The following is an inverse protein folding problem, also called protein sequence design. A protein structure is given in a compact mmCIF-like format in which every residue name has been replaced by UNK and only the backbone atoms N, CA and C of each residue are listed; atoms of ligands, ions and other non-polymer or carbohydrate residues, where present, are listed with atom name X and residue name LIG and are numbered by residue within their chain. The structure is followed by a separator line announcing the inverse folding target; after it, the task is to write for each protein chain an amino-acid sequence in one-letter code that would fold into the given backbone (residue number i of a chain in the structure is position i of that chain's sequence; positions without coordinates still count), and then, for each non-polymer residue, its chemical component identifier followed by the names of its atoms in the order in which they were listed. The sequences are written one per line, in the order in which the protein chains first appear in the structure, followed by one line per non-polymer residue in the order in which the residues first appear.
data_IF_262304324883
#
_entry.id   IF_262304324883
#
_cell.length_a   1.000
_cell.length_b   1.000
_cell.length_c   1.000
_cell.angle_alpha   90.00
_cell.angle_beta   90.00
_cell.angle_gamma   90.00
#
_symmetry.space_group_name_H-M   'P 1'
#
loop_
_entity.id
_entity.type
_entity.pdbx_description
1 polymer ?
#
# COMPACT_ATOMS: atom_id res chain seq x y z
N UNK A 1 3.18 -10.14 12.84
CA UNK A 1 4.13 -9.21 12.30
C UNK A 1 5.64 -10.39 13.44
N UNK A 2 7.16 -10.43 12.26
CA UNK A 2 7.82 -11.14 12.32
C UNK A 2 8.34 -10.55 13.82
N UNK A 3 9.40 -11.66 14.33
CA UNK A 3 9.89 -11.32 15.79
C UNK A 3 10.93 -10.27 15.62
N UNK A 4 11.25 -9.61 16.96
CA UNK A 4 12.29 -9.16 17.38
C UNK A 4 13.32 -9.97 17.60
N UNK A 5 14.92 -9.87 17.38
CA UNK A 5 15.93 -10.94 17.21
C UNK A 5 17.53 -9.62 17.04
N UNK A 6 18.45 -10.46 17.39
CA UNK A 6 19.76 -10.13 17.42
C UNK A 6 20.21 -9.51 16.55
N UNK A 7 19.97 -9.65 15.16
CA UNK A 7 20.47 -9.27 13.73
C UNK A 7 19.74 -7.55 13.38
N UNK A 8 18.24 -7.41 13.79
CA UNK A 8 17.47 -6.43 13.96
C UNK A 8 17.72 -5.40 14.78
N UNK A 9 18.05 -5.84 16.21
CA UNK A 9 18.24 -4.92 17.28
C UNK A 9 19.87 -4.45 17.32
N UNK A 10 20.69 -5.31 16.29
CA UNK A 10 21.80 -4.65 16.32
C UNK A 10 22.24 -2.90 15.62
N UNK A 11 21.39 -3.00 14.51
CA UNK A 11 21.39 -2.10 13.44
C UNK A 11 20.97 -0.93 14.49
N UNK A 12 21.79 0.28 13.93
CA UNK A 12 21.91 1.35 14.68
C UNK A 12 21.43 2.56 13.39
N UNK A 13 20.24 2.99 13.74
CA UNK A 13 19.61 4.02 12.35
C UNK A 13 19.02 5.74 13.10
N UNK A 14 19.73 6.64 12.74
CA UNK A 14 19.68 7.90 13.07
C UNK A 14 18.78 8.64 12.09
N UNK A 15 18.22 10.03 12.27
CA UNK A 15 17.19 10.63 11.74
C UNK A 15 16.36 10.63 12.17
N UNK A 16 15.00 11.45 11.25
CA UNK A 16 13.71 11.21 11.37
C UNK A 16 13.03 10.93 10.78
N UNK A 17 11.66 10.04 11.17
CA UNK A 17 10.97 9.29 10.70
C UNK A 17 10.28 10.58 9.56
N UNK A 18 9.84 9.77 8.14
CA UNK A 18 10.01 10.41 6.49
C UNK A 18 11.19 11.10 6.10
N UNK A 19 12.04 10.71 6.79
CA UNK A 19 13.36 11.07 6.08
C UNK A 19 14.61 9.94 5.74
N UNK A 20 15.06 9.95 4.93
CA UNK A 20 16.39 8.98 4.61
C UNK A 20 17.18 9.15 5.86
N UNK A 21 17.37 8.28 6.66
CA UNK A 21 17.98 7.52 7.71
C UNK A 21 20.07 7.62 7.58
N UNK A 22 20.22 7.68 8.57
CA UNK A 22 21.91 7.23 8.62
C UNK A 22 21.89 5.92 9.01
N UNK A 23 22.26 4.53 8.67
CA UNK A 23 21.90 3.27 8.86
C UNK A 23 23.57 2.68 9.22
N UNK A 24 23.98 2.25 10.34
CA UNK A 24 25.16 1.44 10.38
C UNK A 24 25.04 0.11 11.48
N UNK A 25 25.61 -0.40 10.73
CA UNK A 25 25.62 -2.15 11.48
C UNK A 25 27.08 -2.47 11.51
N UNK A 26 27.38 -3.69 12.03
CA UNK A 26 28.65 -4.49 11.96
C UNK A 26 28.30 -5.63 10.53
N UNK A 27 29.45 -5.85 9.93
CA UNK A 27 29.40 -6.51 8.74
C UNK A 27 30.76 -7.21 8.63
N UNK A 28 30.06 -8.79 7.94
CA UNK A 28 29.21 -9.17 7.76
C UNK A 28 27.81 -9.09 8.60
N UNK A 29 26.80 -9.16 8.56
CA UNK A 29 25.91 -9.31 10.00
C UNK A 29 25.00 -10.56 9.49
N UNK A 30 24.99 -11.58 10.44
CA UNK A 30 24.53 -12.93 10.15
C UNK A 30 23.06 -12.38 10.74
N UNK A 31 21.99 -13.13 9.74
CA UNK A 31 20.83 -13.55 9.19
C UNK A 31 20.48 -14.83 9.20
N UNK A 32 19.84 -15.22 10.15
CA UNK A 32 18.69 -16.78 10.33
C UNK A 32 17.64 -16.50 10.03
N UNK A 33 16.79 -15.95 10.14
CA UNK A 33 15.28 -15.57 10.12
C UNK A 33 15.28 -14.23 9.54
N UNK A 34 13.78 -13.85 9.15
CA UNK A 34 12.66 -12.69 9.07
C UNK A 34 12.82 -12.10 10.69
N UNK A 35 13.49 -11.40 10.59
CA UNK A 35 13.32 -9.87 12.31
C UNK A 35 13.32 -8.73 11.69
N UNK A 36 12.42 -8.47 12.75
CA UNK A 36 11.33 -7.19 12.43
C UNK A 36 11.84 -6.60 14.16
N UNK A 37 12.53 -4.98 14.09
CA UNK A 37 12.65 -4.33 15.34
C UNK A 37 11.96 -2.82 15.08
N UNK A 38 10.87 -2.29 16.07
CA UNK A 38 10.38 -1.23 16.01
C UNK A 38 11.26 -0.52 16.85
N UNK A 39 11.97 0.68 15.94
CA UNK A 39 12.91 1.71 16.62
C UNK A 39 12.11 2.98 17.04
N UNK A 40 11.48 3.03 16.60
CA UNK A 40 10.62 4.38 16.81
C UNK A 40 8.99 3.87 16.31
N UNK A 41 7.72 4.07 17.44
CA UNK A 41 6.50 3.66 17.23
C UNK A 41 5.69 4.58 17.38
N UNK A 42 5.13 5.36 16.06
CA UNK A 42 3.96 5.80 16.13
C UNK A 42 3.14 6.23 16.56
N UNK A 43 2.10 7.48 16.70
CA UNK A 43 1.41 7.12 17.33
C UNK A 43 -0.17 7.42 16.41
N UNK A 44 -0.08 7.22 15.11
CA UNK A 44 -0.75 7.37 14.09
C UNK A 44 -1.96 5.75 14.04
N UNK A 45 -2.81 5.68 12.70
CA UNK A 45 -3.57 4.83 12.58
C UNK A 45 -2.59 3.27 12.77
N UNK A 46 -3.75 2.21 13.33
CA UNK A 46 -2.88 0.68 13.47
C UNK A 46 -3.00 0.67 12.05
N UNK A 47 -1.63 -0.18 11.24
CA UNK A 47 -1.73 -1.07 10.17
C UNK A 47 -2.69 -2.41 10.44
N UNK A 48 -3.68 -2.63 9.42
CA UNK A 48 -4.13 -4.30 9.88
C UNK A 48 -4.09 -4.81 8.46
N UNK A 49 -4.82 -5.94 8.65
CA UNK A 49 -4.34 -6.97 7.22
C UNK A 49 -5.48 -6.30 6.23
N UNK A 50 -5.09 -6.16 5.13
CA UNK A 50 -5.76 -5.50 3.80
C UNK A 50 -5.71 -3.93 3.72
N UNK A 51 -4.68 -3.23 4.95
CA UNK A 51 -4.89 -1.84 4.97
C UNK A 51 -3.96 -1.94 3.71
N UNK A 52 -3.93 -0.78 2.67
CA UNK A 52 -3.09 0.03 1.84
C UNK A 52 -2.36 1.44 2.53
N UNK A 53 -0.82 0.79 2.77
CA UNK A 53 -0.06 1.29 3.57
C UNK A 53 1.27 2.11 2.74
N UNK A 54 1.06 3.73 2.37
CA UNK A 54 2.10 4.21 2.10
C UNK A 54 3.21 4.11 3.13
N UNK A 55 4.49 4.00 2.34
CA UNK A 55 5.83 3.53 3.32
C UNK A 55 6.99 4.67 2.55
N UNK A 56 8.02 4.87 3.56
CA UNK A 56 9.42 4.67 2.36
C UNK A 56 10.62 3.57 2.88
N UNK A 57 11.04 3.38 2.01
CA UNK A 57 12.47 2.21 2.60
C UNK A 57 14.01 2.48 2.12
N UNK A 58 14.90 2.35 2.79
CA UNK A 58 16.65 1.82 2.61
C UNK A 58 16.63 0.58 2.45
N UNK A 59 16.93 -0.08 1.81
CA UNK A 59 17.64 -1.32 1.32
C UNK A 59 19.41 -1.51 1.52
N UNK A 60 19.77 -2.22 2.22
CA UNK A 60 21.26 -2.31 2.15
C UNK A 60 21.34 -3.90 2.10
N UNK A 61 23.21 -3.95 1.72
CA UNK A 61 23.42 -5.73 1.47
C UNK A 61 23.53 -5.88 2.87
N UNK A 62 23.50 -7.16 3.99
CA UNK A 62 24.05 -7.16 4.68
C UNK A 62 25.19 -7.64 5.15
N UNK A 63 25.91 -8.36 4.02
CA UNK A 63 27.72 -8.78 4.03
C UNK A 63 28.54 -7.51 3.73
N UNK A 64 28.21 -6.62 2.69
CA UNK A 64 29.09 -5.91 2.38
C UNK A 64 28.45 -4.19 3.05
N UNK A 65 27.12 -4.11 3.42
CA UNK A 65 26.78 -2.62 3.77
C UNK A 65 26.89 -1.53 2.83
N UNK A 66 26.57 -1.96 1.60
CA UNK A 66 26.28 -1.06 0.35
C UNK A 66 25.03 -1.28 0.35
N UNK A 67 24.59 0.29 -0.01
CA UNK A 67 23.09 0.78 0.25
C UNK A 67 22.49 -0.24 -1.53
N UNK A 68 21.67 -0.47 -1.35
CA UNK A 68 20.83 -1.57 -2.52
C UNK A 68 19.77 -0.38 -3.37
N UNK A 69 18.84 0.41 -2.15
CA UNK A 69 18.46 1.40 -2.54
C UNK A 69 17.66 2.23 -1.64
N UNK A 70 16.69 3.02 -1.97
CA UNK A 70 16.59 4.33 -1.69
C UNK A 70 15.05 4.94 -2.26
N UNK A 71 13.69 4.23 -1.78
CA UNK A 71 12.54 5.02 -2.59
C UNK A 71 11.39 5.60 -1.39
N UNK A 72 10.80 5.88 -1.71
CA UNK A 72 9.53 6.67 -0.98
C UNK A 72 9.84 8.20 0.06
N UNK A 73 11.12 8.34 -0.11
CA UNK A 73 11.15 9.90 0.50
C UNK A 73 11.21 10.43 -0.64
N UNK A 74 10.97 12.02 0.23
CA UNK A 74 10.87 12.90 -1.14
C UNK A 74 9.85 12.86 -2.04
N UNK A 75 10.01 13.24 -3.20
CA UNK A 75 9.19 13.73 -4.64
C UNK A 75 9.86 12.48 -5.24
N UNK A 76 10.13 11.33 -4.92
CA UNK A 76 9.70 10.26 -4.74
C UNK A 76 9.15 8.84 -4.01
N UNK A 77 8.08 9.28 -4.20
CA UNK A 77 7.08 8.98 -3.35
C UNK A 77 6.63 7.89 -3.92
N UNK A 78 6.68 6.37 -3.14
CA UNK A 78 5.67 5.07 -3.67
C UNK A 78 4.29 5.35 -3.60
N UNK A 79 3.74 4.47 -4.22
CA UNK A 79 2.14 4.14 -4.31
C UNK A 79 1.96 3.07 -3.57
N UNK A 80 0.85 3.21 -2.22
CA UNK A 80 0.77 2.97 -1.67
C UNK A 80 0.52 1.18 -1.90
N UNK A 81 0.92 0.12 -0.85
CA UNK A 81 0.83 -0.74 -1.12
C UNK A 81 0.00 -2.02 0.05
N UNK A 82 -0.80 -2.70 -0.54
CA UNK A 82 -1.88 -3.67 0.10
C UNK A 82 -0.64 -4.51 0.84
N UNK A 83 -1.18 -4.48 2.44
CA UNK A 83 -0.59 -5.14 3.43
C UNK A 83 -1.14 -6.82 3.26
N UNK A 84 -0.70 -8.02 2.97
CA UNK A 84 -1.01 -9.15 3.22
C UNK A 84 -0.36 -9.75 4.54
N UNK A 85 -1.27 -10.35 5.68
CA UNK A 85 -0.43 -10.50 6.58
C UNK A 85 0.74 -11.58 6.29
N UNK A 86 0.44 -12.72 5.63
CA UNK A 86 1.41 -13.55 5.28
C UNK A 86 2.18 -13.14 4.20
N UNK A 87 2.94 -12.18 3.85
CA UNK A 87 3.39 -11.69 2.90
C UNK A 87 4.83 -10.64 3.87
N UNK A 88 5.86 -11.15 3.32
CA UNK A 88 7.09 -10.42 4.02
C UNK A 88 6.99 -9.06 4.44
N UNK A 89 6.39 -8.42 3.46
CA UNK A 89 5.86 -7.05 4.11
C UNK A 89 4.80 -6.80 5.07
N UNK A 90 3.70 -8.10 5.05
CA UNK A 90 2.92 -7.94 5.87
C UNK A 90 3.72 -8.08 7.44
N UNK A 91 4.68 -9.14 7.32
CA UNK A 91 5.36 -9.26 7.99
C UNK A 91 6.05 -8.60 9.01
N UNK A 92 6.43 -7.64 8.46
CA UNK A 92 7.32 -6.46 8.88
C UNK A 92 6.32 -5.32 9.38
N UNK A 93 5.59 -4.64 8.47
CA UNK A 93 4.74 -3.85 8.54
C UNK A 93 3.20 -3.84 9.40
N UNK A 94 2.79 -5.23 9.54
CA UNK A 94 1.47 -5.45 10.04
C UNK A 94 1.88 -5.10 11.55
N UNK A 95 0.66 -4.66 12.18
CA UNK A 95 0.38 -4.37 13.65
C UNK A 95 1.48 -3.00 13.69
N UNK A 96 2.38 -2.05 12.74
CA UNK A 96 2.82 -1.22 13.58
C UNK A 96 1.68 0.15 13.26
N UNK A 97 1.91 1.43 13.58
CA UNK A 97 1.12 2.12 13.84
C UNK A 97 2.13 3.43 12.52
N UNK A 98 0.99 3.95 12.07
CA UNK A 98 1.63 5.54 11.30
C UNK A 98 2.47 6.02 12.08
N UNK A 99 3.50 6.48 10.92
CA UNK A 99 5.02 7.54 11.96
C UNK A 99 5.83 6.48 13.19
N UNK A 100 5.83 5.00 12.61
CA UNK A 100 6.39 3.92 13.06
C UNK A 100 7.65 4.17 12.25
N UNK A 101 9.10 3.96 12.39
CA UNK A 101 10.74 3.55 12.09
C UNK A 101 10.44 2.08 12.61
N UNK A 102 10.80 1.15 11.41
CA UNK A 102 11.15 -0.67 11.67
C UNK A 102 12.56 -0.41 10.65
N UNK A 103 13.37 -1.49 11.78
CA UNK A 103 14.38 -2.72 11.16
C UNK A 103 13.91 -4.09 10.54
N UNK A 104 13.76 -4.09 9.51
CA UNK A 104 13.95 -5.63 9.06
C UNK A 104 15.42 -6.35 8.51
N UNK A 105 15.47 -7.38 8.95
CA UNK A 105 16.63 -8.56 8.44
C UNK A 105 15.99 -9.59 7.67
N UNK A 106 16.84 -9.51 6.37
CA UNK A 106 15.96 -10.98 5.54
C UNK A 106 17.07 -11.61 5.01
N UNK A 107 17.24 -12.90 5.55
CA UNK A 107 18.17 -13.86 5.46
C UNK A 107 18.21 -14.49 4.32
N UNK A 108 20.01 -14.45 3.54
CA UNK A 108 19.88 -14.94 2.45
C UNK A 108 19.73 -15.73 1.92
N UNK A 109 19.57 -16.60 0.89
CA UNK A 109 18.46 -17.21 0.15
C UNK A 109 19.71 -17.82 -1.39
N UNK A 110 19.20 -18.56 -2.24
CA UNK A 110 20.36 -18.88 -3.33
C UNK A 110 20.23 -17.85 -5.17
N UNK A 111 19.06 -16.73 -4.20
CA UNK A 111 18.99 -15.96 -5.43
C UNK A 111 19.64 -14.74 -4.69
N UNK A 112 19.49 -14.46 -3.82
CA UNK A 112 19.58 -12.92 -3.12
C UNK A 112 20.90 -12.99 -1.74
N UNK A 113 21.21 -12.25 -1.33
CA UNK A 113 22.39 -12.09 -0.37
C UNK A 113 20.96 -11.78 0.66
N UNK A 114 21.79 -11.54 1.70
CA UNK A 114 20.89 -11.11 3.12
C UNK A 114 20.85 -9.69 2.90
N UNK A 115 19.41 -9.10 3.41
CA UNK A 115 18.93 -7.43 3.73
C UNK A 115 18.71 -7.04 4.61
N UNK A 116 19.22 -5.86 4.77
CA UNK A 116 18.44 -5.10 5.99
C UNK A 116 17.93 -3.84 5.05
N UNK A 117 16.46 -3.78 6.10
CA UNK A 117 15.64 -2.71 5.53
C UNK A 117 15.32 -1.89 6.66
N UNK A 118 15.77 -0.11 6.40
CA UNK A 118 15.04 0.39 7.30
C UNK A 118 13.67 0.94 6.55
N UNK A 119 12.73 1.22 7.36
CA UNK A 119 11.14 0.97 6.82
C UNK A 119 10.63 2.20 7.46
N UNK A 120 10.37 3.24 7.11
CA UNK A 120 8.94 4.18 7.62
C UNK A 120 7.72 3.93 7.22
N UNK A 121 6.64 3.97 8.52
CA UNK A 121 5.29 3.79 7.96
C UNK A 121 5.15 5.39 7.46
N UNK A 122 4.48 5.99 6.73
CA UNK A 122 4.18 7.22 6.41
C UNK A 122 2.93 7.65 6.39
N UNK A 123 1.60 6.10 6.06
CA UNK A 123 0.38 6.62 6.43
C UNK A 123 -0.90 5.58 5.51
N UNK A 124 -1.37 5.56 5.80
CA UNK A 124 -2.69 4.64 5.52
C UNK A 124 -3.73 5.18 4.57
N UNK A 125 -4.31 4.57 3.47
CA UNK A 125 -4.88 5.37 2.29
C UNK A 125 -6.78 4.67 2.66
N UNK A 126 -7.32 5.16 2.58
CA UNK A 126 -8.66 3.87 2.27
C UNK A 126 -8.13 2.86 0.94
N UNK A 127 -8.77 1.94 0.85
CA UNK A 127 -9.17 0.83 0.15
C UNK A 127 -9.94 1.05 -0.67
N UNK A 128 -11.14 2.38 -0.09
CA UNK A 128 -12.09 2.57 -1.21
C UNK A 128 -12.67 3.84 -0.89
N UNK A 129 -13.28 4.82 -2.24
CA UNK A 129 -14.07 6.26 -1.67
C UNK A 129 -14.73 6.22 -1.33
N UNK A 130 -14.77 6.75 -0.09
CA UNK A 130 -15.99 7.58 0.88
C UNK A 130 -16.52 8.47 0.68
N UNK A 131 -16.84 9.20 -0.11
CA UNK A 131 -17.38 10.66 -0.67
C UNK A 131 -18.21 11.18 -0.01
N UNK A 132 -18.84 12.01 -0.43
CA UNK A 132 -20.52 12.30 0.21
C UNK A 132 -21.22 12.11 -1.06
N UNK A 133 -21.88 11.36 -0.55
CA UNK A 133 -23.31 10.73 -1.56
C UNK A 133 -24.16 11.36 -2.33
N UNK A 134 -23.85 11.42 -3.54
CA UNK A 134 -24.63 12.40 -4.40
C UNK A 134 -26.05 11.99 -5.36
N UNK A 135 -26.71 12.69 -5.88
CA UNK A 135 -27.97 11.92 -6.20
C UNK A 135 -27.83 11.27 -7.45
N UNK A 136 -28.90 9.94 -7.51
CA UNK A 136 -29.00 9.60 -8.88
C UNK A 136 -29.25 9.97 -9.79
N UNK A 137 -28.77 9.88 -10.96
CA UNK A 137 -28.74 10.25 -12.60
C UNK A 137 -30.05 9.00 -13.36
N UNK A 138 -30.63 9.80 -13.96
CA UNK A 138 -31.60 8.27 -14.45
C UNK A 138 -30.92 7.84 -15.88
N UNK A 139 -31.32 7.26 -16.12
CA UNK A 139 -30.59 6.25 -16.66
C UNK A 139 -29.30 5.13 -16.87
N UNK A 140 -28.79 5.89 -15.38
CA UNK A 140 -27.35 5.57 -14.98
C UNK A 140 -27.23 3.97 -14.22
N UNK A 141 -26.54 3.25 -14.61
CA UNK A 141 -26.48 1.99 -13.76
C UNK A 141 -26.65 2.13 -12.35
N UNK A 142 -27.58 1.80 -11.53
CA UNK A 142 -27.60 1.69 -9.88
C UNK A 142 -26.32 0.86 -9.46
N UNK A 143 -25.83 0.96 -8.40
CA UNK A 143 -24.38 0.89 -7.75
C UNK A 143 -24.69 0.72 -6.20
N UNK A 144 -24.19 -0.34 -6.02
CA UNK A 144 -24.47 -0.40 -4.12
C UNK A 144 -23.55 -0.73 -3.94
N UNK A 145 -22.57 -0.64 -2.59
CA UNK A 145 -21.30 -0.27 -2.48
C UNK A 145 -21.63 -1.60 -0.63
N UNK A 146 -20.68 -2.85 -0.43
CA UNK A 146 -20.61 -3.13 0.55
C UNK A 146 -19.89 -2.67 1.64
N UNK A 147 -19.22 -3.19 2.97
CA UNK A 147 -18.80 -2.37 3.89
C UNK A 147 -17.44 -2.04 3.46
N UNK A 148 -16.70 -3.14 2.75
CA UNK A 148 -15.51 -3.35 2.32
C UNK A 148 -15.06 -2.10 0.84
N UNK A 149 -16.65 -1.44 -0.04
CA UNK A 149 -16.77 -0.63 -0.97
C UNK A 149 -17.00 -1.29 -2.35
N UNK A 150 -16.80 -2.38 -2.03
CA UNK A 150 -16.81 -2.88 -3.48
C UNK A 150 -18.25 -2.81 -4.04
N UNK A 151 -18.09 -2.27 -5.19
CA UNK A 151 -19.69 -2.29 -6.00
C UNK A 151 -20.12 -3.46 -6.58
N UNK A 152 -21.41 -3.17 -6.29
CA UNK A 152 -22.31 -4.45 -6.87
C UNK A 152 -23.81 -3.21 -7.77
N UNK A 153 -23.10 -4.34 -9.23
CA UNK A 153 -24.17 -3.23 -10.37
C UNK A 153 -25.47 -3.39 -11.02
N UNK A 154 -26.40 -2.79 -10.59
CA UNK A 154 -27.41 -2.94 -11.57
C UNK A 154 -27.54 -2.65 -12.22
N UNK A 155 -27.93 -2.93 -13.77
CA UNK A 155 -27.95 -2.39 -15.18
C UNK A 155 -28.92 -1.52 -15.43
N UNK A 156 -30.03 -0.01 -15.95
CA UNK A 156 -31.09 0.29 -16.07
C UNK A 156 -32.16 -0.21 -17.04
N UNK A 157 -31.68 -0.93 -18.21
CA UNK A 157 -32.25 -1.98 -19.04
C UNK A 157 -32.17 -0.96 -19.97
N UNK A 158 -32.56 -1.43 -21.39
CA UNK A 158 -32.62 -0.64 -22.91
C UNK A 158 -31.53 -1.00 -23.41
N UNK A 159 -30.97 -0.18 -24.30
CA UNK A 159 -30.21 0.10 -25.51
C UNK A 159 -28.97 0.66 -24.89
N UNK A 160 -27.66 0.16 -25.05
CA UNK A 160 -26.18 0.88 -24.45
C UNK A 160 -26.49 2.72 -25.17
N UNK A 161 -25.53 3.62 -23.65
CA UNK A 161 -25.45 4.35 -24.82
C UNK A 161 -24.15 4.83 -25.42
N UNK A 162 -24.48 5.60 -26.75
CA UNK A 162 -23.85 5.66 -27.71
C UNK A 162 -22.56 6.89 -27.72
N UNK A 163 -22.64 7.12 -26.49
CA UNK A 163 -21.35 7.84 -25.68
C UNK A 163 -20.93 7.34 -24.27
N UNK A 164 -19.68 8.06 -24.56
CA UNK A 164 -19.01 7.87 -22.65
C UNK A 164 -19.98 9.12 -22.10
N UNK A 165 -20.97 8.34 -21.09
CA UNK A 165 -21.41 9.33 -19.76
C UNK A 165 -21.29 8.91 -18.42
N UNK A 166 -21.01 10.18 -17.86
CA UNK A 166 -20.15 10.03 -16.48
C UNK A 166 -21.39 10.54 -15.18
N UNK A 167 -21.32 9.72 -14.34
CA UNK A 167 -22.10 10.17 -13.10
C UNK A 167 -21.87 10.06 -11.65
N UNK A 168 -21.05 10.83 -11.21
CA UNK A 168 -20.92 10.94 -9.67
C UNK A 168 -21.78 10.11 -8.21
N UNK A 169 -21.56 9.16 -8.46
CA UNK A 169 -21.75 8.87 -6.79
C UNK A 169 -21.61 9.26 -5.54
N UNK A 170 -20.35 9.32 -5.59
CA UNK A 170 -19.52 10.00 -4.14
C UNK A 170 -18.88 11.16 -4.23
N UNK A 171 -18.84 12.17 -3.70
CA UNK A 171 -17.86 13.07 -4.31
C UNK A 171 -16.70 13.69 -2.94
N UNK A 172 -15.18 13.22 -3.24
CA UNK A 172 -14.46 13.42 -2.66
C UNK A 172 -14.16 14.95 -2.26
N UNK A 173 -13.35 14.97 -1.16
CA UNK A 173 -13.32 16.94 -0.95
C UNK A 173 -11.08 16.90 -1.13
N UNK A 174 -11.07 15.76 -1.55
CA UNK A 174 -9.76 15.54 -1.73
C UNK A 174 -8.56 16.45 -2.46
N UNK A 175 -7.63 16.24 -3.26
CA UNK A 175 -6.55 16.91 -4.16
C UNK A 175 -7.52 16.46 -5.21
N UNK A 176 -7.52 17.62 -6.48
CA UNK A 176 -8.49 17.23 -7.92
C UNK A 176 -7.37 16.67 -8.71
N UNK A 177 -7.49 15.47 -9.48
CA UNK A 177 -6.75 14.87 -10.10
C UNK A 177 -6.67 15.58 -11.39
N UNK A 178 -4.94 15.95 -11.59
CA UNK A 178 -4.72 16.27 -13.38
C UNK A 178 -4.47 15.41 -13.93
N UNK A 179 -4.53 16.62 -15.40
CA UNK A 179 -3.72 15.68 -16.41
C UNK A 179 -1.84 15.37 -16.17
N UNK A 180 -1.41 14.19 -15.75
CA UNK A 180 -0.23 13.79 -15.73
C UNK A 180 -0.07 13.23 -14.37
N UNK A 181 -1.02 13.28 -13.66
CA UNK A 181 -0.95 12.34 -12.25
C UNK A 181 -1.03 10.87 -12.49
N UNK A 182 -0.20 10.62 -11.49
CA UNK A 182 -0.23 9.07 -10.90
C UNK A 182 -1.35 8.88 -10.15
N UNK A 183 -2.73 8.28 -10.52
CA UNK A 183 -3.81 7.51 -9.56
C UNK A 183 -3.53 6.48 -8.82
N UNK A 184 -4.11 5.53 -7.86
CA UNK A 184 -4.11 4.73 -7.19
C UNK A 184 -5.53 4.33 -7.46
N UNK A 185 -6.81 3.46 -8.08
CA UNK A 185 -7.95 3.54 -8.58
C UNK A 185 -8.34 2.00 -8.13
N UNK A 186 -9.40 2.14 -7.68
CA UNK A 186 -10.55 0.54 -7.60
C UNK A 186 -11.83 0.94 -8.94
N UNK A 187 -11.30 -0.18 -9.47
CA UNK A 187 -12.62 0.17 -10.60
C UNK A 187 -13.55 -1.73 -10.70
N UNK A 188 -14.91 -1.45 -11.47
CA UNK A 188 -15.58 -2.87 -11.30
C UNK A 188 -16.33 -2.46 -12.62
N UNK A 189 -15.96 -3.40 -13.95
CA UNK A 189 -16.50 -3.10 -15.12
C UNK A 189 -17.27 -4.25 -14.82
N UNK A 190 -18.62 -3.94 -15.46
CA UNK A 190 -19.55 -5.02 -15.93
C UNK A 190 -20.13 -4.68 -17.57
N UNK A 191 -20.01 -5.66 -18.08
CA UNK A 191 -21.08 -5.94 -19.48
C UNK A 191 -22.61 -4.72 -19.07
N UNK A 192 -23.11 -4.16 -20.13
CA UNK A 192 -24.22 -3.59 -20.40
C UNK A 192 -25.63 -4.12 -20.54
N UNK A 193 -25.27 -5.34 -21.57
CA UNK A 193 -26.57 -6.45 -21.38
C UNK A 193 -26.58 -7.17 -20.86
N UNK A 194 -25.99 -7.93 -20.22
CA UNK A 194 -26.18 -9.10 -18.83
C UNK A 194 -25.88 -8.85 -17.58
N UNK A 195 -25.55 -7.25 -17.92
CA UNK A 195 -25.02 -7.02 -15.93
C UNK A 195 -23.51 -7.50 -16.09
N UNK A 196 -22.97 -8.82 -16.20
CA UNK A 196 -22.23 -9.48 -15.46
C UNK A 196 -20.55 -8.96 -15.93
N UNK A 197 -20.06 -9.20 -14.18
CA UNK A 197 -18.43 -8.80 -14.11
C UNK A 197 -17.47 -9.38 -15.69
N UNK A 198 -16.67 -7.53 -16.08
CA UNK A 198 -15.75 -8.63 -16.86
C UNK A 198 -14.07 -8.71 -16.24
N UNK A 199 -14.11 -7.49 -15.63
CA UNK A 199 -13.05 -6.96 -14.91
C UNK A 199 -13.02 -6.52 -13.65
N UNK A 200 -12.42 -6.50 -12.32
CA UNK A 200 -12.12 -5.58 -11.41
C UNK A 200 -11.21 -5.63 -10.20
N UNK A 201 -10.41 -4.91 -10.08
CA UNK A 201 -9.33 -4.65 -9.54
C UNK A 201 -9.90 -5.42 -7.65
N UNK A 202 -10.94 -5.53 -7.36
CA UNK A 202 -11.29 -6.66 -6.10
C UNK A 202 -10.83 -7.90 -6.19
N UNK A 203 -11.20 -8.12 -7.61
CA UNK A 203 -11.08 -9.76 -7.95
C UNK A 203 -9.74 -10.29 -8.21
N UNK A 204 -8.86 -8.90 -8.63
CA UNK A 204 -7.47 -9.36 -8.05
C UNK A 204 -7.19 -9.00 -7.12
N UNK A 205 -7.25 -8.37 -5.85
CA UNK A 205 -7.16 -8.41 -4.46
C UNK A 205 -5.88 -7.51 -4.58
N UNK A 206 -6.03 -6.07 -5.26
CA UNK A 206 -5.27 -5.04 -5.60
C UNK A 206 -5.63 -3.52 -6.22
N UNK A 207 -5.62 -2.43 -5.95
CA UNK A 207 -5.44 -1.05 -7.07
C UNK A 207 -5.18 -1.34 -8.01
N UNK A 208 -5.76 -0.70 -8.95
CA UNK A 208 -4.36 -0.23 -10.06
C UNK A 208 -4.10 0.85 -10.17
N UNK A 209 -3.05 1.41 -10.85
CA UNK A 209 -2.40 2.60 -10.67
C UNK A 209 -1.89 2.98 -11.95
N UNK A 210 -2.39 3.93 -12.54
CA UNK A 210 -2.67 4.73 -13.76
C UNK A 210 -1.99 5.94 -13.99
#
# INVERSE_FOLDING_TARGET
AAPSGKASESIKVDGKVGEASKTTFEKPLEIKTLERTVLFEGDGKPINGDSLVSYALRAFNAETGVELGTVGYGDGLLLPSQIKPESPLGQVLGCATVGSRLVATFPSNAEAPGEVYIMDVLDTVPTAAWGEKQSPVDGMPTVTLDDKGMPSVKMPGGDAPTSIEISVLKKGDGQKVEAGDTTLLQYYGADWATGESFDSSWSRGAPYSN
#
